data_IF_570102399919
#
_entry.id   IF_570102399919
#
_cell.length_a   1.000
_cell.length_b   1.000
_cell.length_c   1.000
_cell.angle_alpha   90.00
_cell.angle_beta   90.00
_cell.angle_gamma   90.00
#
_symmetry.space_group_name_H-M   'P 1'
#
loop_
_entity.id
_entity.type
_entity.pdbx_description
1 polymer ?
#
# COMPACT_ATOMS: atom_id res chain seq x y z
N UNK A 1 -33.51 -18.76 48.47
CA UNK A 1 -31.85 -18.57 47.70
C UNK A 1 -32.19 -17.60 46.77
N UNK A 2 -31.63 -16.33 46.32
CA UNK A 2 -31.88 -16.14 45.11
C UNK A 2 -30.05 -15.95 44.56
N UNK A 3 -30.32 -17.02 43.62
CA UNK A 3 -28.06 -16.78 43.42
C UNK A 3 -28.33 -15.76 42.12
N UNK A 4 -27.99 -14.84 43.02
CA UNK A 4 -27.32 -13.79 41.98
C UNK A 4 -26.11 -14.26 40.73
N UNK A 5 -26.47 -14.49 39.58
CA UNK A 5 -25.65 -15.11 38.11
C UNK A 5 -24.90 -14.00 38.13
N UNK A 6 -23.51 -14.08 38.35
CA UNK A 6 -22.43 -13.05 38.10
C UNK A 6 -22.70 -12.66 36.67
N UNK A 7 -22.24 -11.06 36.32
CA UNK A 7 -22.76 -11.12 34.97
C UNK A 7 -21.73 -11.55 34.22
N UNK A 8 -21.88 -12.12 32.98
CA UNK A 8 -20.77 -12.60 32.22
C UNK A 8 -19.35 -11.55 32.14
N UNK A 9 -20.09 -10.06 31.54
CA UNK A 9 -19.24 -9.09 31.50
C UNK A 9 -18.83 -7.94 32.92
N UNK A 10 -18.81 -8.92 33.77
CA UNK A 10 -18.93 -8.45 35.37
C UNK A 10 -17.52 -7.58 35.82
N UNK A 11 -16.11 -7.87 34.90
CA UNK A 11 -14.96 -7.57 35.39
C UNK A 11 -14.90 -5.77 34.79
N UNK A 12 -15.83 -5.55 33.38
CA UNK A 12 -16.38 -4.41 32.70
C UNK A 12 -16.38 -3.57 33.81
N UNK A 13 -18.21 -3.98 33.95
CA UNK A 13 -18.75 -3.17 35.19
C UNK A 13 -18.17 -2.75 36.36
N UNK A 14 -17.19 -3.53 36.70
CA UNK A 14 -16.11 -3.43 38.07
C UNK A 14 -15.45 -2.55 37.74
N UNK A 15 -14.72 -2.34 36.69
CA UNK A 15 -13.83 -1.50 36.28
C UNK A 15 -14.35 0.33 35.70
N UNK A 16 -15.28 0.01 35.30
CA UNK A 16 -16.35 1.00 34.66
C UNK A 16 -18.06 0.87 35.05
N UNK A 17 -18.03 1.65 36.24
CA UNK A 17 -19.52 1.69 37.18
C UNK A 17 -20.51 2.54 35.86
N UNK A 18 -21.59 1.91 36.37
CA UNK A 18 -22.67 2.77 34.95
C UNK A 18 -22.77 4.25 35.75
N UNK A 19 -23.06 5.09 34.93
CA UNK A 19 -23.65 6.39 35.47
C UNK A 19 -24.91 6.44 35.85
N UNK A 20 -25.14 7.26 36.72
CA UNK A 20 -26.79 7.27 37.36
C UNK A 20 -28.01 7.61 36.21
N UNK A 21 -27.37 7.78 35.36
CA UNK A 21 -28.09 8.28 33.75
C UNK A 21 -28.78 6.83 32.96
N UNK A 22 -27.77 6.13 33.27
CA UNK A 22 -27.67 4.75 32.53
C UNK A 22 -29.14 3.54 33.21
N UNK A 23 -30.09 3.20 32.31
CA UNK A 23 -31.09 2.55 32.53
C UNK A 23 -31.27 1.58 31.81
N UNK A 24 -32.01 0.49 32.22
CA UNK A 24 -32.01 -1.48 31.39
C UNK A 24 -32.77 -0.79 29.83
N UNK A 25 -31.73 -1.46 28.77
CA UNK A 25 -32.28 -1.33 27.54
C UNK A 25 -33.81 -1.94 27.74
N UNK A 26 -34.76 -1.13 26.76
CA UNK A 26 -35.70 -1.64 26.08
C UNK A 26 -35.95 -3.38 25.73
N UNK A 27 -36.67 -4.21 25.94
CA UNK A 27 -36.83 -5.48 25.67
C UNK A 27 -36.83 -5.73 24.33
N UNK A 28 -37.92 -4.92 23.84
CA UNK A 28 -37.90 -4.69 22.16
C UNK A 28 -36.76 -4.77 21.59
N UNK A 29 -35.66 -3.58 21.69
CA UNK A 29 -34.13 -3.53 21.85
C UNK A 29 -33.34 -4.71 21.77
N UNK A 30 -33.17 -5.37 22.73
CA UNK A 30 -32.49 -6.65 23.42
C UNK A 30 -32.82 -7.89 22.32
N UNK A 31 -33.95 -7.97 22.23
CA UNK A 31 -35.00 -9.21 21.29
C UNK A 31 -34.00 -9.11 19.90
N UNK A 32 -34.30 -7.71 19.27
CA UNK A 32 -33.81 -7.18 18.44
C UNK A 32 -32.52 -7.90 17.68
N UNK A 33 -31.74 -7.70 18.82
CA UNK A 33 -30.00 -7.95 18.69
C UNK A 33 -29.76 -9.35 19.07
N UNK A 34 -30.69 -10.58 19.78
CA UNK A 34 -31.10 -11.96 19.88
C UNK A 34 -30.47 -12.88 18.97
N UNK A 35 -29.21 -13.39 19.23
CA UNK A 35 -28.60 -14.00 18.15
C UNK A 35 -27.64 -13.23 17.06
N UNK A 36 -27.73 -12.39 17.44
CA UNK A 36 -27.06 -11.29 16.20
C UNK A 36 -25.63 -10.89 16.84
N UNK A 37 -25.90 -10.54 18.19
CA UNK A 37 -24.87 -9.79 19.58
C UNK A 37 -24.80 -11.06 20.29
N UNK A 38 -23.14 -11.00 20.76
CA UNK A 38 -23.39 -11.82 21.88
C UNK A 38 -23.95 -11.92 23.43
N UNK A 39 -24.67 -13.03 23.99
CA UNK A 39 -25.12 -13.03 24.87
C UNK A 39 -24.72 -12.42 25.78
N UNK A 40 -23.52 -12.11 26.25
CA UNK A 40 -22.80 -11.47 27.36
C UNK A 40 -22.79 -9.68 27.12
N UNK A 41 -23.03 -9.22 25.97
CA UNK A 41 -23.76 -8.21 25.81
C UNK A 41 -25.31 -7.29 26.10
N UNK A 42 -25.43 -8.76 25.57
CA UNK A 42 -27.07 -8.30 25.29
C UNK A 42 -27.99 -8.44 27.53
N UNK A 43 -26.82 -9.39 27.90
CA UNK A 43 -27.16 -9.75 29.39
C UNK A 43 -26.84 -8.47 29.79
N UNK A 44 -25.78 -7.35 29.76
CA UNK A 44 -25.08 -5.80 30.16
C UNK A 44 -26.41 -5.04 29.91
N UNK A 45 -26.64 -5.01 28.90
CA UNK A 45 -27.42 -4.29 28.12
C UNK A 45 -29.17 -4.42 28.89
N UNK A 46 -29.38 -5.45 29.22
CA UNK A 46 -30.88 -6.28 30.23
C UNK A 46 -30.54 -5.48 31.46
N UNK A 47 -29.58 -5.82 31.96
CA UNK A 47 -29.25 -5.35 33.22
C UNK A 47 -28.52 -4.20 34.04
N UNK A 48 -28.22 -3.79 33.13
CA UNK A 48 -27.47 -2.08 33.52
C UNK A 48 -27.93 -0.89 32.35
N UNK A 49 -27.99 -1.16 31.54
CA UNK A 49 -28.37 -0.28 30.43
C UNK A 49 -27.53 0.09 29.49
N UNK A 50 -28.07 1.30 28.25
CA UNK A 50 -26.95 1.68 27.59
C UNK A 50 -26.78 3.28 27.76
N UNK A 51 -25.64 3.89 27.97
CA UNK A 51 -25.39 5.23 28.40
C UNK A 51 -23.65 4.92 28.67
N UNK A 52 -22.89 5.32 29.48
CA UNK A 52 -22.35 6.61 29.65
C UNK A 52 -21.57 5.95 31.41
N UNK A 53 -20.04 4.87 31.16
CA UNK A 53 -19.86 4.02 31.64
C UNK A 53 -18.27 4.11 32.64
N UNK A 54 -17.99 4.40 33.82
CA UNK A 54 -16.42 4.43 34.04
C UNK A 54 -15.87 6.37 34.16
N UNK A 55 -15.22 6.12 34.74
CA UNK A 55 -14.72 7.86 34.39
C UNK A 55 -13.99 7.90 33.20
N UNK A 56 -13.56 7.52 32.50
CA UNK A 56 -13.45 7.42 30.74
C UNK A 56 -14.26 7.55 29.92
N UNK A 57 -15.54 7.67 30.43
CA UNK A 57 -17.23 8.14 29.96
C UNK A 57 -16.96 7.31 29.01
N UNK A 58 -16.95 5.53 28.19
CA UNK A 58 -17.01 4.93 27.57
C UNK A 58 -19.00 5.00 26.95
N UNK A 59 -19.24 5.11 26.15
CA UNK A 59 -20.50 5.00 26.01
C UNK A 59 -21.04 3.48 25.63
N UNK A 60 -21.99 2.86 25.90
CA UNK A 60 -22.90 2.12 25.12
C UNK A 60 -23.91 2.50 24.37
N UNK A 61 -24.54 1.95 23.10
CA UNK A 61 -24.89 2.73 22.00
C UNK A 61 -25.98 1.65 22.08
N UNK A 62 -27.34 2.49 21.22
CA UNK A 62 -28.41 1.49 20.91
C UNK A 62 -28.05 1.85 18.79
N UNK A 63 -27.21 0.04 18.88
CA UNK A 63 -26.92 0.22 17.04
C UNK A 63 -28.17 0.77 15.95
N UNK A 64 -29.08 0.98 16.31
CA UNK A 64 -30.58 1.25 15.33
C UNK A 64 -29.90 2.98 15.47
N UNK A 65 -29.51 3.68 16.19
CA UNK A 65 -29.20 4.76 15.82
C UNK A 65 -27.82 5.12 15.21
N UNK A 66 -26.63 4.17 15.35
CA UNK A 66 -25.76 4.42 14.41
C UNK A 66 -25.33 3.73 13.56
N UNK A 67 -26.19 3.12 12.53
CA UNK A 67 -26.24 2.07 11.90
C UNK A 67 -25.12 2.56 10.36
N UNK A 68 -26.76 3.99 10.44
CA UNK A 68 -26.31 4.29 9.28
C UNK A 68 -25.17 5.45 8.77
N UNK A 69 -24.43 5.99 10.33
CA UNK A 69 -23.49 6.79 10.73
C UNK A 69 -22.10 5.37 10.36
N UNK A 70 -22.12 4.26 10.77
CA UNK A 70 -21.23 3.45 10.48
C UNK A 70 -20.72 2.99 8.70
N UNK A 71 -22.19 2.79 8.44
CA UNK A 71 -22.31 2.33 7.02
C UNK A 71 -21.77 3.56 5.98
N UNK A 72 -22.25 4.57 6.23
CA UNK A 72 -21.37 5.82 5.70
C UNK A 72 -19.69 5.83 5.79
N UNK A 73 -19.38 5.26 7.00
CA UNK A 73 -18.46 5.12 7.33
C UNK A 73 -17.30 4.44 6.22
N UNK A 74 -17.72 2.91 6.44
CA UNK A 74 -17.80 2.09 5.91
C UNK A 74 -18.68 0.92 4.66
N UNK A 75 -18.43 1.54 3.45
CA UNK A 75 -18.50 1.37 2.47
C UNK A 75 -18.54 -0.26 1.78
N UNK A 76 -19.50 -1.27 2.77
CA UNK A 76 -19.73 -2.65 2.24
C UNK A 76 -20.29 -3.10 1.00
N UNK A 77 -19.78 -3.57 0.42
CA UNK A 77 -20.17 -4.79 -0.72
C UNK A 77 -21.04 -5.66 -0.76
N UNK A 78 -22.08 -5.87 -1.35
CA UNK A 78 -23.42 -7.24 -1.13
C UNK A 78 -22.64 -8.70 -0.88
N UNK A 79 -22.98 -9.12 0.41
CA UNK A 79 -22.52 -10.26 1.05
C UNK A 79 -21.44 -10.08 2.09
N UNK A 80 -21.17 -8.72 2.51
CA UNK A 80 -20.06 -8.43 3.47
C UNK A 80 -20.70 -8.73 4.69
N UNK A 81 -20.00 -9.23 5.44
CA UNK A 81 -19.91 -9.38 7.09
C UNK A 81 -20.44 -8.18 7.96
N UNK A 82 -21.86 -8.66 8.12
CA UNK A 82 -22.50 -7.54 9.32
C UNK A 82 -21.91 -6.69 10.58
N UNK A 83 -21.70 -5.11 10.34
CA UNK A 83 -20.95 -4.36 11.57
C UNK A 83 -22.01 -3.99 12.30
N UNK A 84 -22.03 -3.74 13.35
CA UNK A 84 -22.49 -3.48 14.06
C UNK A 84 -22.28 -2.56 15.38
N UNK A 85 -22.76 -1.43 15.43
CA UNK A 85 -21.95 -0.51 16.52
C UNK A 85 -22.49 -0.79 17.91
N UNK A 86 -21.35 -0.73 18.95
CA UNK A 86 -21.71 -1.11 20.16
C UNK A 86 -21.31 -0.52 21.29
N UNK A 87 -20.12 0.27 20.98
CA UNK A 87 -19.69 1.50 21.83
C UNK A 87 -19.31 2.49 21.24
N UNK A 88 -19.14 3.87 21.88
CA UNK A 88 -18.39 5.18 21.51
C UNK A 88 -17.82 5.59 22.44
N UNK A 89 -16.54 5.80 22.27
CA UNK A 89 -15.31 6.77 22.89
C UNK A 89 -15.76 8.04 23.26
N UNK A 90 -15.02 8.87 24.16
CA UNK A 90 -15.15 10.04 25.00
C UNK A 90 -14.96 11.47 23.63
N UNK A 91 -14.22 10.57 22.16
CA UNK A 91 -13.97 11.76 20.94
C UNK A 91 -14.37 11.45 20.21
N UNK A 92 -15.23 10.58 20.01
CA UNK A 92 -15.68 9.92 18.81
C UNK A 92 -15.35 8.83 17.98
N UNK A 93 -14.88 7.71 18.29
CA UNK A 93 -13.92 6.86 18.08
C UNK A 93 -14.86 5.54 18.02
N UNK A 94 -16.30 4.99 17.39
CA UNK A 94 -16.75 4.34 17.44
C UNK A 94 -16.33 2.71 17.23
N UNK A 95 -16.65 1.95 18.30
CA UNK A 95 -16.50 0.45 18.41
C UNK A 95 -17.79 -0.34 17.59
N UNK A 96 -17.27 -1.48 16.72
CA UNK A 96 -18.23 -2.58 16.17
C UNK A 96 -17.94 -3.74 16.15
N UNK A 97 -18.93 -4.62 16.43
CA UNK A 97 -18.86 -5.66 16.39
C UNK A 97 -19.20 -6.87 15.09
N UNK A 98 -18.45 -7.50 14.42
CA UNK A 98 -18.64 -8.35 13.65
C UNK A 98 -19.08 -10.23 13.72
N UNK A 99 -19.77 -10.97 13.49
CA UNK A 99 -19.89 -11.66 13.16
C UNK A 99 -19.37 -12.39 12.20
N UNK A 100 -17.97 -13.41 12.01
CA UNK A 100 -16.92 -13.17 11.01
C UNK A 100 -17.51 -14.37 10.01
N UNK A 101 -17.94 -15.68 11.01
CA UNK A 101 -18.30 -17.26 10.80
C UNK A 101 -19.19 -17.82 12.13
N UNK A 102 -19.74 -18.66 11.47
CA UNK A 102 -20.46 -19.25 12.98
C UNK A 102 -20.00 -19.52 14.38
N UNK A 103 -18.45 -19.60 14.13
CA UNK A 103 -17.79 -19.41 15.41
C UNK A 103 -16.93 -18.17 16.02
N UNK A 104 -16.50 -17.48 14.76
CA UNK A 104 -15.90 -16.60 14.62
C UNK A 104 -16.15 -15.53 14.90
N UNK A 105 -15.50 -14.08 16.11
CA UNK A 105 -16.10 -12.93 15.63
C UNK A 105 -15.01 -12.12 16.72
N UNK A 106 -14.98 -10.69 16.16
CA UNK A 106 -14.40 -9.59 16.33
C UNK A 106 -14.76 -8.18 17.01
N UNK A 107 -14.19 -7.81 17.96
CA UNK A 107 -14.49 -6.14 17.94
C UNK A 107 -13.56 -5.46 17.16
N UNK A 108 -13.77 -4.32 16.52
CA UNK A 108 -13.25 -2.94 15.63
C UNK A 108 -13.50 -1.91 15.58
N UNK A 109 -12.71 -1.28 15.71
CA UNK A 109 -12.49 0.23 15.72
C UNK A 109 -12.42 1.05 14.48
N UNK A 110 -13.56 2.48 14.45
CA UNK A 110 -13.06 3.68 13.16
C UNK A 110 -13.05 5.08 14.10
N UNK A 111 -11.77 5.55 13.81
CA UNK A 111 -11.81 6.61 14.58
C UNK A 111 -11.63 8.15 13.25
N UNK A 112 -12.85 8.33 13.50
CA UNK A 112 -13.00 9.49 12.08
C UNK A 112 -12.06 10.51 12.40
N UNK A 113 -11.56 10.87 13.18
CA UNK A 113 -10.59 11.89 13.93
C UNK A 113 -9.53 11.66 13.13
N UNK A 114 -8.46 10.69 13.86
CA UNK A 114 -7.44 10.07 13.01
C UNK A 114 -7.22 9.24 11.48
N UNK A 115 -8.74 9.21 11.23
CA UNK A 115 -9.20 8.56 10.37
C UNK A 115 -8.34 6.83 10.06
N UNK A 116 -8.22 6.34 11.53
CA UNK A 116 -7.96 5.44 11.93
C UNK A 116 -8.82 4.23 11.81
N UNK A 117 -8.43 2.56 11.67
CA UNK A 117 -9.42 1.61 11.83
C UNK A 117 -8.06 0.22 12.22
N UNK A 118 -9.07 -0.45 12.87
CA UNK A 118 -8.35 -1.88 13.04
C UNK A 118 -9.02 -2.32 14.08
N UNK A 119 -8.57 -3.54 14.43
CA UNK A 119 -9.01 -4.71 15.32
C UNK A 119 -8.97 -4.44 16.55
N UNK A 120 -9.60 -4.94 17.68
CA UNK A 120 -9.44 -4.89 19.25
C UNK A 120 -8.95 -6.04 19.52
N UNK A 121 -9.95 -6.79 19.78
CA UNK A 121 -10.13 -8.06 19.77
C UNK A 121 -10.52 -8.93 19.49
N UNK A 122 -10.18 -9.95 19.07
CA UNK A 122 -10.67 -11.09 18.10
C UNK A 122 -12.29 -12.36 19.40
N UNK A 123 -12.48 -11.18 19.95
CA UNK A 123 -13.75 -11.82 20.78
C UNK A 123 -14.63 -10.90 21.73
N UNK A 124 -15.92 -10.66 21.97
CA UNK A 124 -16.65 -9.49 22.54
C UNK A 124 -16.05 -9.49 23.80
N UNK A 125 -16.25 -10.72 24.69
CA UNK A 125 -15.80 -10.98 26.06
C UNK A 125 -14.13 -10.38 26.64
N UNK A 126 -13.21 -10.55 25.45
CA UNK A 126 -12.23 -10.12 25.99
C UNK A 126 -12.08 -9.11 25.32
N UNK A 127 -12.58 -8.04 24.91
CA UNK A 127 -12.72 -6.91 23.97
C UNK A 127 -13.44 -5.76 25.62
N UNK A 128 -14.15 -6.33 25.69
CA UNK A 128 -15.34 -6.15 27.36
C UNK A 128 -14.19 -6.19 28.63
N UNK A 129 -14.04 -7.67 28.55
CA UNK A 129 -12.83 -8.03 30.11
C UNK A 129 -11.77 -7.59 30.03
N UNK A 130 -10.95 -7.49 29.34
CA UNK A 130 -9.52 -7.12 29.05
C UNK A 130 -9.03 -5.87 28.67
N UNK A 131 -9.64 -6.05 27.17
CA UNK A 131 -8.67 -4.68 26.10
C UNK A 131 -9.44 -3.41 27.13
N UNK A 132 -10.58 -3.23 27.12
CA UNK A 132 -11.36 -1.84 28.00
C UNK A 132 -11.22 -1.82 29.47
N UNK A 133 -10.77 -2.86 30.48
CA UNK A 133 -10.23 -2.81 31.50
C UNK A 133 -8.69 -2.65 31.93
N UNK A 134 -7.80 -2.71 30.79
CA UNK A 134 -6.29 -2.68 31.15
C UNK A 134 -6.11 -1.16 30.77
N UNK A 135 -5.70 -0.73 31.37
CA UNK A 135 -4.99 0.62 31.62
C UNK A 135 -4.19 0.62 30.40
N UNK A 136 -2.86 -0.13 30.26
CA UNK A 136 -2.15 0.17 28.69
C UNK A 136 -3.01 0.08 27.88
N UNK A 137 -3.99 -0.51 27.38
CA UNK A 137 -4.40 -0.97 26.46
C UNK A 137 -5.25 -0.10 25.68
N UNK A 138 -6.18 0.19 26.87
CA UNK A 138 -7.28 1.43 27.03
C UNK A 138 -6.79 2.61 26.22
N UNK A 139 -5.85 2.87 27.55
CA UNK A 139 -4.98 4.41 27.07
C UNK A 139 -4.33 4.58 25.59
N UNK A 140 -4.09 3.43 25.15
CA UNK A 140 -3.54 3.36 23.74
C UNK A 140 -4.77 4.22 22.93
N UNK A 141 -5.93 4.15 23.01
CA UNK A 141 -7.04 4.25 21.91
C UNK A 141 -7.90 5.56 22.51
N UNK A 142 -7.64 5.58 24.07
CA UNK A 142 -8.44 7.22 24.88
C UNK A 142 -7.39 7.31 25.53
N UNK A 143 -6.62 8.88 25.54
CA UNK A 143 -5.73 9.47 26.16
C UNK A 143 -6.24 9.67 27.44
N UNK A 144 -5.92 9.58 29.00
CA UNK A 144 -6.20 9.59 30.05
C UNK A 144 -6.08 11.33 30.13
N UNK A 145 -5.12 11.74 29.82
CA UNK A 145 -4.84 13.03 29.93
C UNK A 145 -5.71 14.66 29.40
N UNK A 146 -6.08 14.10 28.03
CA UNK A 146 -7.18 14.37 27.34
C UNK A 146 -8.56 14.48 28.39
N UNK A 147 -9.27 13.49 28.34
CA UNK A 147 -10.18 13.39 29.13
C UNK A 147 -10.10 14.15 30.07
N UNK A 148 -9.21 14.13 30.95
CA UNK A 148 -8.92 15.17 32.28
C UNK A 148 -9.30 16.26 32.23
N UNK A 149 -8.33 17.05 30.74
CA UNK A 149 -8.38 18.17 30.26
C UNK A 149 -9.81 18.31 30.31
N UNK A 150 -10.79 17.48 29.21
CA UNK A 150 -11.51 17.78 28.79
C UNK A 150 -12.67 18.12 29.68
N UNK A 151 -12.49 17.44 30.37
CA UNK A 151 -13.77 17.45 31.82
C UNK A 151 -13.28 18.58 32.84
N UNK A 152 -12.11 19.14 32.88
CA UNK A 152 -11.86 20.50 33.49
C UNK A 152 -12.42 21.45 32.51
N UNK A 153 -12.12 21.43 31.77
CA UNK A 153 -12.64 22.35 30.88
C UNK A 153 -14.16 22.47 30.39
N UNK A 154 -14.89 21.21 29.94
CA UNK A 154 -16.17 21.01 29.32
C UNK A 154 -17.34 20.31 30.45
N UNK A 155 -16.59 19.86 31.74
CA UNK A 155 -17.55 18.73 32.26
C UNK A 155 -18.29 17.13 31.76
N UNK A 156 -18.41 16.86 32.52
CA UNK A 156 -18.72 15.54 31.82
C UNK A 156 -19.62 15.75 31.20
N UNK A 157 -19.59 14.05 29.84
CA UNK A 157 -20.27 14.20 28.74
C UNK A 157 -21.49 14.26 28.97
N UNK A 158 -22.91 14.38 27.78
CA UNK A 158 -24.07 14.02 28.57
C UNK A 158 -24.41 12.71 27.11
N UNK A 159 -25.45 12.05 27.33
CA UNK A 159 -25.58 10.90 26.40
C UNK A 159 -26.15 11.50 24.71
N UNK A 160 -25.32 11.00 24.01
CA UNK A 160 -24.96 11.51 22.86
C UNK A 160 -23.45 12.33 22.26
N UNK A 161 -23.21 12.80 23.22
CA UNK A 161 -21.94 13.82 22.93
C UNK A 161 -20.67 13.30 23.12
N UNK A 162 -19.86 14.02 22.72
CA UNK A 162 -18.51 13.62 22.80
C UNK A 162 -17.61 14.91 22.88
N UNK A 163 -16.23 14.85 23.23
CA UNK A 163 -15.43 15.52 22.84
C UNK A 163 -14.64 16.02 21.41
N UNK A 164 -14.42 17.13 21.26
CA UNK A 164 -13.99 17.62 19.85
C UNK A 164 -12.61 18.18 20.19
N UNK A 165 -11.55 17.81 19.75
CA UNK A 165 -10.56 18.94 20.18
C UNK A 165 -9.76 19.60 18.68
N UNK A 166 -9.94 20.70 18.49
CA UNK A 166 -9.35 21.53 17.87
C UNK A 166 -7.69 21.93 18.10
N UNK A 167 -6.78 21.79 16.85
CA UNK A 167 -5.42 22.11 16.97
C UNK A 167 -5.60 23.82 16.76
N UNK A 168 -5.36 24.60 17.70
CA UNK A 168 -5.37 25.82 17.11
C UNK A 168 -3.90 26.27 16.78
N UNK A 169 -3.23 26.60 15.61
CA UNK A 169 -2.07 27.15 14.90
C UNK A 169 -1.64 28.29 15.52
N UNK A 170 -1.45 28.52 16.84
CA UNK A 170 -0.42 29.62 17.52
C UNK A 170 0.42 29.00 18.12
N UNK A 171 1.65 29.65 18.23
CA UNK A 171 2.71 29.37 18.74
C UNK A 171 3.21 29.76 20.10
N UNK A 172 2.20 29.07 21.39
CA UNK A 172 2.02 28.59 22.43
C UNK A 172 0.56 27.24 22.42
N UNK A 173 0.91 25.99 22.06
CA UNK A 173 0.10 24.98 22.11
C UNK A 173 -1.24 24.98 22.54
N UNK A 174 -2.12 25.89 22.52
CA UNK A 174 -3.67 25.82 23.58
C UNK A 174 -4.48 24.64 22.49
N UNK A 175 -4.97 23.79 22.85
CA UNK A 175 -5.69 22.87 22.35
C UNK A 175 -7.07 23.30 23.06
N UNK A 176 -8.42 23.57 21.98
CA UNK A 176 -9.48 23.64 22.16
C UNK A 176 -10.52 22.59 22.33
N UNK A 177 -10.91 22.58 23.12
CA UNK A 177 -11.83 20.76 23.81
C UNK A 177 -13.39 21.49 23.64
N UNK A 178 -14.15 21.13 23.15
CA UNK A 178 -15.62 21.50 23.21
C UNK A 178 -16.25 20.09 22.89
N UNK A 179 -17.43 20.52 24.50
CA UNK A 179 -18.61 19.21 23.64
C UNK A 179 -19.69 19.18 22.35
N UNK A 180 -19.98 18.32 21.88
CA UNK A 180 -20.44 18.16 20.54
C UNK A 180 -20.96 17.22 20.60
N UNK A 181 -22.18 17.54 19.70
CA UNK A 181 -23.12 16.14 19.47
C UNK A 181 -22.32 14.95 18.83
N UNK A 182 -22.18 13.69 18.77
CA UNK A 182 -21.54 12.97 18.24
C UNK A 182 -22.07 12.53 16.77
N UNK A 183 -23.08 12.38 16.34
CA UNK A 183 -24.14 12.35 15.16
C UNK A 183 -23.53 13.08 14.74
N UNK A 184 -23.54 14.39 14.83
CA UNK A 184 -23.23 15.77 13.95
C UNK A 184 -21.70 15.67 13.66
N UNK A 185 -20.82 15.63 14.47
CA UNK A 185 -19.19 15.45 14.80
C UNK A 185 -19.11 14.43 13.40
N UNK A 186 -19.42 12.79 13.89
CA UNK A 186 -19.42 11.90 12.60
C UNK A 186 -20.22 12.27 11.22
N UNK A 187 -21.04 13.38 11.39
CA UNK A 187 -21.87 13.94 9.86
C UNK A 187 -20.40 14.98 9.07
N UNK A 188 -19.85 15.59 10.24
CA UNK A 188 -19.40 17.16 9.76
C UNK A 188 -18.22 16.09 9.00
N UNK A 189 -17.19 15.46 9.76
CA UNK A 189 -15.88 14.74 9.57
C UNK A 189 -16.05 13.79 8.06
N UNK A 190 -17.22 13.24 7.90
CA UNK A 190 -17.68 12.50 6.77
C UNK A 190 -17.78 13.32 5.70
N UNK A 191 -18.62 14.48 5.60
CA UNK A 191 -18.90 15.10 4.55
C UNK A 191 -17.92 15.80 4.33
N UNK A 192 -16.84 16.24 5.04
CA UNK A 192 -15.55 17.03 4.83
C UNK A 192 -15.06 15.77 3.85
N UNK A 193 -15.13 15.00 3.45
CA UNK A 193 -14.24 13.39 3.36
C UNK A 193 -14.79 13.30 2.17
N UNK A 194 -16.22 13.65 1.93
CA UNK A 194 -17.01 12.79 0.45
C UNK A 194 -16.93 14.40 -0.20
N UNK A 195 -16.66 15.58 0.11
CA UNK A 195 -16.76 16.99 -0.71
C UNK A 195 -15.07 17.06 -1.37
N UNK A 196 -14.02 16.28 -0.90
CA UNK A 196 -12.81 15.89 -1.44
C UNK A 196 -12.71 14.82 -2.49
N UNK A 197 -14.03 13.57 -2.11
CA UNK A 197 -13.82 12.86 -3.23
C UNK A 197 -15.27 13.24 -4.78
N UNK A 198 -15.01 14.37 -4.97
CA UNK A 198 -15.34 14.24 -6.33
C UNK A 198 -14.71 13.80 -7.62
N UNK A 199 -15.15 12.48 -7.67
CA UNK A 199 -14.39 10.87 -8.38
C UNK A 199 -14.43 11.85 -10.26
N UNK A 200 -12.62 12.26 -9.73
CA UNK A 200 -12.52 12.41 -10.91
C UNK A 200 -12.93 11.34 -12.31
N UNK A 201 -13.33 11.58 -13.27
CA UNK A 201 -13.21 10.55 -14.06
C UNK A 201 -12.13 9.60 -14.08
N UNK A 202 -11.87 8.57 -14.44
CA UNK A 202 -11.19 7.71 -14.85
C UNK A 202 -10.68 8.32 -16.15
N UNK A 203 -9.44 8.28 -16.48
CA UNK A 203 -8.37 9.01 -17.89
C UNK A 203 -9.06 7.95 -19.12
N UNK A 204 -9.30 8.94 -19.99
CA UNK A 204 -9.35 8.29 -21.41
C UNK A 204 -8.10 8.41 -22.00
N UNK A 205 -7.82 9.41 -21.91
CA UNK A 205 -6.29 10.14 -23.07
C UNK A 205 -5.14 10.99 -21.91
N UNK A 206 -4.29 10.84 -22.49
CA UNK A 206 -2.85 11.56 -21.74
C UNK A 206 -3.42 12.70 -20.84
N UNK A 207 -4.03 13.76 -22.10
CA UNK A 207 -4.24 14.93 -21.53
C UNK A 207 -5.45 14.73 -19.90
N UNK A 208 -6.51 13.51 -20.33
CA UNK A 208 -7.43 13.38 -19.22
C UNK A 208 -6.45 13.29 -17.61
N UNK A 209 -5.18 12.16 -18.29
CA UNK A 209 -4.44 11.84 -16.89
C UNK A 209 -3.83 13.23 -16.17
N UNK A 210 -3.51 13.59 -17.09
CA UNK A 210 -2.78 14.79 -16.18
C UNK A 210 -3.74 15.79 -15.17
N UNK A 211 -3.32 15.96 -14.17
CA UNK A 211 -3.59 16.99 -13.18
C UNK A 211 -3.95 18.04 -13.97
N UNK A 212 -5.57 19.19 -13.82
CA UNK A 212 -6.08 20.17 -14.25
C UNK A 212 -5.39 21.66 -14.36
N UNK A 213 -4.67 21.99 -13.06
CA UNK A 213 -3.52 23.37 -12.89
C UNK A 213 -2.72 22.77 -13.90
N UNK A 214 -2.01 22.06 -14.42
CA UNK A 214 -0.65 21.62 -15.40
C UNK A 214 -1.05 21.45 -17.25
N UNK A 215 -2.60 21.44 -17.46
CA UNK A 215 -2.73 20.48 -18.83
C UNK A 215 -2.17 22.04 -19.74
N UNK A 216 -2.45 23.43 -19.63
CA UNK A 216 -1.89 24.18 -20.05
C UNK A 216 -0.23 24.17 -20.91
N UNK A 217 0.31 23.75 -19.69
CA UNK A 217 1.46 23.82 -19.72
C UNK A 217 2.35 22.63 -20.77
N UNK A 218 1.69 21.78 -21.28
CA UNK A 218 2.08 20.53 -22.30
C UNK A 218 1.07 20.66 -23.39
N UNK A 219 0.07 22.03 -23.07
CA UNK A 219 -0.77 21.49 -24.85
C UNK A 219 -0.35 22.09 -26.12
N UNK A 220 0.76 22.81 -25.79
CA UNK A 220 1.18 23.76 -27.33
C UNK A 220 2.56 22.77 -27.14
N UNK A 221 2.69 21.62 -27.41
CA UNK A 221 4.01 20.71 -27.47
C UNK A 221 3.29 20.17 -28.33
N UNK A 222 3.66 20.53 -29.80
CA UNK A 222 4.03 19.70 -31.05
C UNK A 222 4.83 18.75 -31.35
N UNK A 223 4.54 17.00 -31.42
CA UNK A 223 5.20 16.45 -31.57
C UNK A 223 5.69 16.63 -32.77
N UNK A 224 7.20 16.42 -32.78
CA UNK A 224 8.18 16.95 -33.91
C UNK A 224 8.67 15.40 -34.10
N UNK A 225 9.67 15.34 -35.14
CA UNK A 225 10.67 14.76 -35.64
C UNK A 225 11.95 14.99 -34.84
N UNK A 226 12.56 13.85 -34.55
CA UNK A 226 13.65 14.17 -33.47
C UNK A 226 13.03 13.79 -31.68
N UNK A 227 14.28 14.09 -30.75
CA UNK A 227 14.22 13.95 -29.55
C UNK A 227 12.98 15.24 -29.07
N UNK A 228 12.47 15.91 -29.40
CA UNK A 228 11.69 16.86 -28.80
C UNK A 228 10.35 16.23 -29.08
N UNK A 229 9.44 16.15 -27.97
CA UNK A 229 8.02 15.81 -27.37
C UNK A 229 7.74 15.65 -26.54
N UNK A 230 6.83 15.18 -26.08
CA UNK A 230 5.66 14.57 -24.72
C UNK A 230 6.40 12.98 -24.43
N UNK A 231 6.72 12.35 -23.70
CA UNK A 231 6.98 10.86 -22.68
C UNK A 231 6.56 10.91 -21.95
N UNK A 232 5.96 9.79 -21.82
CA UNK A 232 5.06 9.16 -20.46
C UNK A 232 5.92 7.39 -19.79
N UNK A 233 5.90 8.02 -19.15
CA UNK A 233 5.88 6.09 -18.10
C UNK A 233 5.07 6.66 -17.37
N UNK A 234 4.53 5.08 -16.29
CA UNK A 234 3.33 4.43 -16.07
C UNK A 234 3.77 3.61 -15.33
N UNK A 235 3.70 3.52 -13.66
CA UNK A 235 4.28 2.31 -13.26
C UNK A 235 3.11 2.16 -11.78
N UNK A 236 2.31 1.09 -11.66
CA UNK A 236 1.05 1.24 -11.43
C UNK A 236 0.23 2.44 -10.88
N UNK A 237 0.19 3.22 -9.92
CA UNK A 237 -0.62 4.46 -9.68
C UNK A 237 0.29 5.57 -10.14
N UNK A 238 1.86 5.64 -10.36
CA UNK A 238 2.74 6.84 -10.21
C UNK A 238 2.51 6.78 -11.81
N UNK A 239 3.04 7.78 -12.41
CA UNK A 239 3.09 8.71 -13.61
C UNK A 239 3.83 9.90 -14.05
N UNK A 240 4.93 9.80 -14.95
CA UNK A 240 5.54 10.57 -14.84
C UNK A 240 6.16 11.35 -16.24
N UNK A 241 5.75 12.38 -16.85
CA UNK A 241 5.20 13.13 -18.22
C UNK A 241 6.50 13.77 -18.11
N UNK A 242 7.29 13.63 -19.27
CA UNK A 242 8.67 14.95 -19.95
C UNK A 242 8.09 15.25 -20.93
N UNK A 243 8.54 16.28 -21.08
CA UNK A 243 8.47 17.08 -22.02
C UNK A 243 10.03 17.94 -22.23
N UNK A 244 10.32 17.29 -23.80
CA UNK A 244 11.79 18.25 -24.06
C UNK A 244 11.00 19.04 -25.10
N UNK A 245 11.64 20.15 -25.33
CA UNK A 245 11.52 21.54 -26.42
C UNK A 245 12.69 21.88 -26.88
N UNK A 246 12.26 22.06 -28.09
CA UNK A 246 12.92 22.58 -29.31
C UNK A 246 14.41 23.65 -28.90
N UNK A 247 13.84 24.29 -27.74
CA UNK A 247 14.81 25.35 -27.31
C UNK A 247 16.18 24.87 -26.15
N UNK A 248 15.85 23.48 -26.54
CA UNK A 248 16.65 22.68 -25.34
C UNK A 248 16.07 22.82 -23.70
N UNK A 249 14.96 23.28 -23.54
CA UNK A 249 14.01 23.13 -22.07
C UNK A 249 13.53 22.44 -21.73
N UNK A 250 13.60 21.65 -20.90
CA UNK A 250 12.30 20.27 -20.21
C UNK A 250 11.37 20.90 -19.21
N UNK A 251 10.52 19.90 -19.22
CA UNK A 251 9.61 20.04 -17.93
C UNK A 251 9.21 18.59 -17.71
N UNK A 252 9.08 18.16 -16.49
CA UNK A 252 8.89 16.83 -15.93
C UNK A 252 7.82 16.98 -14.38
N UNK A 253 7.01 16.31 -15.13
CA UNK A 253 6.14 16.12 -14.41
C UNK A 253 5.25 14.58 -13.57
N UNK A 254 5.57 14.80 -12.65
CA UNK A 254 5.03 13.46 -11.48
C UNK A 254 3.77 13.66 -10.82
N UNK A 255 3.10 12.77 -11.05
CA UNK A 255 1.73 12.70 -9.79
C UNK A 255 1.54 11.33 -9.61
N UNK A 256 0.34 10.77 -9.05
CA UNK A 256 -0.09 9.99 -8.51
C UNK A 256 -2.15 9.44 -9.21
N UNK A 257 -2.01 8.74 -9.55
CA UNK A 257 -3.42 8.60 -9.93
C UNK A 257 -3.96 7.51 -8.80
N UNK A 258 -5.39 7.84 -7.58
CA UNK A 258 -5.33 6.98 -7.11
C UNK A 258 -6.77 6.30 -7.32
N UNK A 259 -6.49 4.54 -7.58
CA UNK A 259 -7.35 4.05 -8.17
C UNK A 259 -8.73 4.04 -8.25
N UNK A 260 -9.31 4.40 -6.81
CA UNK A 260 -10.73 4.83 -6.39
C UNK A 260 -11.80 6.15 -6.70
N UNK A 261 -10.51 7.00 -6.55
CA UNK A 261 -10.95 8.46 -6.81
C UNK A 261 -11.04 9.17 -8.32
N UNK A 262 -9.87 8.36 -9.02
CA UNK A 262 -9.08 8.95 -9.95
C UNK A 262 -8.54 10.63 -9.59
N UNK A 263 -8.26 11.06 -8.22
CA UNK A 263 -7.59 11.87 -7.98
C UNK A 263 -6.54 11.96 -8.84
N UNK A 264 -5.81 13.39 -9.13
CA UNK A 264 -4.36 13.52 -9.32
C UNK A 264 -3.85 14.45 -8.28
N UNK A 265 -3.08 13.09 -7.27
CA UNK A 265 -2.41 13.59 -6.24
C UNK A 265 -0.90 13.44 -6.06
N UNK A 266 -0.07 13.76 -4.73
CA UNK A 266 0.54 14.08 -4.77
C UNK A 266 1.81 14.76 -5.96
N UNK A 267 1.41 15.83 -6.68
CA UNK A 267 1.94 16.37 -7.77
C UNK A 267 3.30 16.97 -7.48
N UNK A 268 4.50 16.52 -8.05
CA UNK A 268 5.58 16.96 -8.34
C UNK A 268 5.97 17.43 -9.98
N UNK A 269 6.82 18.90 -10.29
CA UNK A 269 7.50 19.45 -11.49
C UNK A 269 8.85 19.77 -10.95
N UNK A 270 9.39 19.73 -12.11
CA UNK A 270 10.95 19.59 -12.43
C UNK A 270 10.64 20.89 -13.64
N UNK A 271 11.69 21.45 -13.79
CA UNK A 271 11.70 22.11 -15.17
C UNK A 271 13.46 22.92 -15.17
N UNK A 272 14.08 22.55 -16.16
CA UNK A 272 15.68 23.26 -16.54
C UNK A 272 15.46 23.32 -17.88
N UNK A 273 16.98 22.99 -18.24
CA UNK A 273 17.76 22.70 -19.44
C UNK A 273 18.28 21.19 -19.80
N UNK A 274 18.01 20.84 -20.80
CA UNK A 274 18.51 19.38 -21.40
C UNK A 274 20.11 19.55 -22.03
N UNK A 275 20.89 18.78 -22.09
CA UNK A 275 21.28 18.53 -23.40
C UNK A 275 21.42 17.28 -23.90
N UNK A 276 22.03 17.38 -25.16
CA UNK A 276 22.01 16.16 -25.49
C UNK A 276 22.91 15.46 -26.27
N UNK A 277 23.80 14.11 -26.16
CA UNK A 277 25.17 13.76 -26.40
C UNK A 277 25.24 12.50 -26.90
N UNK A 278 25.83 12.48 -28.41
CA UNK A 278 25.84 11.00 -28.86
C UNK A 278 27.31 10.27 -28.42
N UNK A 279 27.34 8.95 -28.05
CA UNK A 279 28.17 8.77 -27.66
C UNK A 279 29.37 7.44 -28.83
N UNK A 280 30.24 7.41 -28.36
CA UNK A 280 30.72 6.96 -29.34
C UNK A 280 30.94 5.58 -29.76
N UNK A 281 29.78 5.18 -29.22
CA UNK A 281 29.00 3.83 -29.96
C UNK A 281 28.05 4.20 -30.44
N UNK A 282 27.55 5.16 -30.41
CA UNK A 282 26.42 6.12 -31.57
C UNK A 282 25.16 6.02 -31.18
N UNK A 283 24.72 5.99 -29.99
CA UNK A 283 23.76 6.06 -29.02
C UNK A 283 23.46 7.51 -28.65
N UNK A 284 22.30 8.44 -28.67
CA UNK A 284 21.81 9.11 -28.25
C UNK A 284 21.46 9.05 -26.64
N UNK A 285 22.32 10.14 -26.42
CA UNK A 285 21.81 10.35 -24.57
C UNK A 285 20.92 11.88 -24.53
N UNK A 286 20.52 12.08 -23.42
CA UNK A 286 19.78 13.02 -22.98
C UNK A 286 20.09 13.11 -21.55
N UNK A 287 20.56 14.45 -20.61
CA UNK A 287 20.79 14.75 -19.73
C UNK A 287 19.88 15.90 -19.28
N UNK A 288 18.98 15.58 -18.21
CA UNK A 288 18.40 16.56 -17.33
C UNK A 288 18.75 17.34 -16.36
N UNK A 289 18.94 18.83 -16.48
CA UNK A 289 19.56 19.07 -14.94
C UNK A 289 18.52 19.06 -13.85
N UNK A 290 18.30 18.19 -12.95
CA UNK A 290 17.30 17.82 -12.12
C UNK A 290 17.65 18.24 -10.77
N UNK A 291 16.86 19.61 -10.67
CA UNK A 291 17.76 19.98 -9.19
C UNK A 291 16.62 19.54 -7.98
N UNK A 292 17.10 19.08 -7.07
CA UNK A 292 15.81 18.73 -5.96
C UNK A 292 15.54 19.77 -5.15
N UNK A 293 14.29 19.85 -4.73
CA UNK A 293 13.86 20.23 -3.59
C UNK A 293 13.15 19.88 -2.42
N UNK A 294 13.32 21.18 -1.31
CA UNK A 294 12.72 20.20 0.09
C UNK A 294 11.84 19.24 0.36
N UNK A 295 10.63 19.36 -1.07
CA UNK A 295 9.75 18.51 -0.79
C UNK A 295 9.75 17.09 -1.87
N UNK A 296 11.17 17.10 -2.55
CA UNK A 296 11.41 16.36 -3.43
C UNK A 296 12.00 15.14 -2.93
N UNK A 297 11.42 13.68 -3.91
CA UNK A 297 11.63 12.40 -3.30
C UNK A 297 13.14 12.15 -3.65
N UNK A 298 14.23 11.44 -2.97
CA UNK A 298 15.36 10.69 -3.28
C UNK A 298 15.41 10.27 -4.91
N UNK A 299 14.62 9.21 -5.48
CA UNK A 299 14.23 9.07 -6.64
C UNK A 299 13.69 10.04 -6.84
N UNK A 300 13.64 10.96 -6.96
CA UNK A 300 12.90 12.14 -8.33
C UNK A 300 13.99 13.29 -9.30
N UNK A 301 15.46 12.39 -9.14
CA UNK A 301 16.40 12.76 -9.47
C UNK A 301 17.54 11.53 -10.36
N UNK A 302 16.43 10.26 -10.85
CA UNK A 302 16.33 9.16 -11.41
C UNK A 302 16.24 9.21 -12.18
N UNK A 303 15.89 10.27 -13.16
CA UNK A 303 15.24 10.67 -14.80
C UNK A 303 16.45 11.39 -15.56
N UNK A 304 17.50 11.84 -14.67
CA UNK A 304 18.06 12.62 -15.12
C UNK A 304 19.18 12.38 -16.29
N UNK A 305 19.29 10.84 -16.25
CA UNK A 305 20.44 10.55 -17.81
C UNK A 305 19.38 9.55 -18.23
N UNK A 306 19.45 9.55 -19.53
CA UNK A 306 18.33 9.05 -20.44
C UNK A 306 19.28 8.66 -21.76
N UNK A 307 18.78 7.55 -22.33
CA UNK A 307 19.67 7.09 -23.53
C UNK A 307 18.15 6.75 -24.88
N UNK A 308 18.29 7.48 -25.71
CA UNK A 308 17.39 7.55 -26.92
C UNK A 308 17.19 5.81 -27.64
N UNK A 309 16.19 5.30 -27.71
CA UNK A 309 15.89 3.81 -27.95
C UNK A 309 14.77 4.53 -29.08
N UNK A 310 14.93 3.43 -30.75
CA UNK A 310 14.18 3.88 -31.59
C UNK A 310 13.31 2.84 -31.94
N UNK A 311 12.03 2.29 -32.43
CA UNK A 311 11.30 0.94 -32.34
C UNK A 311 10.29 1.42 -33.12
N UNK A 312 9.71 0.30 -34.12
CA UNK A 312 8.64 0.21 -34.55
C UNK A 312 7.61 1.60 -34.90
N UNK A 313 8.59 2.64 -35.14
CA UNK A 313 8.35 4.13 -35.68
C UNK A 313 8.23 5.00 -34.21
N UNK A 314 8.19 4.15 -32.66
CA UNK A 314 7.95 5.25 -31.64
C UNK A 314 9.57 5.11 -31.52
N UNK A 315 9.92 6.71 -30.29
CA UNK A 315 10.76 7.19 -29.23
C UNK A 315 10.72 6.62 -28.36
N UNK A 316 11.72 5.94 -27.65
CA UNK A 316 11.50 5.60 -25.65
C UNK A 316 12.90 6.60 -25.62
N UNK A 317 12.80 7.05 -24.04
CA UNK A 317 13.52 7.19 -23.71
C UNK A 317 14.14 6.43 -22.50
N UNK A 318 15.11 5.50 -22.12
CA UNK A 318 15.33 4.79 -21.34
C UNK A 318 16.47 5.20 -19.93
N UNK A 319 15.99 5.00 -18.76
CA UNK A 319 17.11 5.31 -17.80
C UNK A 319 18.15 4.95 -17.54
N UNK A 320 18.76 5.40 -17.64
CA UNK A 320 20.60 4.77 -18.04
C UNK A 320 21.05 4.00 -16.97
N UNK A 321 20.23 4.29 -15.09
CA UNK A 321 20.94 3.41 -13.84
C UNK A 321 20.13 1.99 -14.37
N UNK A 322 19.00 2.14 -15.20
CA UNK A 322 18.24 0.54 -15.12
C UNK A 322 18.42 0.24 -16.37
N UNK A 323 19.11 -0.08 -17.26
CA UNK A 323 19.86 -0.92 -18.42
C UNK A 323 20.23 -2.07 -17.95
N UNK A 324 20.81 -2.32 -16.94
CA UNK A 324 21.11 -4.05 -15.78
C UNK A 324 19.69 -4.80 -15.83
N UNK A 325 18.67 -3.70 -15.16
CA UNK A 325 17.65 -4.27 -14.95
C UNK A 325 16.48 -4.74 -15.93
N UNK A 326 16.37 -3.65 -16.74
CA UNK A 326 16.09 -3.71 -18.06
C UNK A 326 17.06 -4.82 -19.14
N UNK A 327 17.91 -4.99 -19.16
CA UNK A 327 18.81 -6.60 -19.64
C UNK A 327 18.03 -7.62 -19.35
N UNK A 328 18.09 -7.73 -17.44
CA UNK A 328 17.88 -9.10 -17.06
C UNK A 328 16.60 -9.06 -17.56
N UNK A 329 15.20 -8.41 -17.89
CA UNK A 329 13.87 -8.24 -18.05
C UNK A 329 13.83 -9.17 -19.35
N UNK A 330 15.02 -8.18 -20.34
CA UNK A 330 14.63 -8.77 -21.67
C UNK A 330 15.22 -10.08 -22.10
N UNK A 331 16.51 -10.65 -21.96
CA UNK A 331 17.36 -11.51 -21.70
C UNK A 331 16.07 -13.21 -20.91
N UNK A 332 15.71 -12.56 -19.89
CA UNK A 332 15.35 -13.92 -19.40
C UNK A 332 13.52 -14.05 -19.37
N UNK A 333 12.98 -12.69 -19.57
CA UNK A 333 11.32 -12.84 -20.26
C UNK A 333 10.74 -12.60 -21.70
N UNK A 334 11.62 -12.03 -22.13
CA UNK A 334 11.31 -10.99 -23.52
C UNK A 334 10.57 -9.64 -23.06
N UNK A 335 10.74 -9.38 -22.17
CA UNK A 335 9.98 -8.38 -21.72
C UNK A 335 10.90 -6.87 -21.64
N UNK A 336 10.71 -5.58 -21.86
CA UNK A 336 11.54 -4.56 -21.42
C UNK A 336 12.00 -4.25 -19.91
N UNK A 337 11.41 -4.74 -18.79
CA UNK A 337 11.67 -4.40 -17.76
C UNK A 337 10.08 -3.59 -17.05
N UNK A 338 10.99 -3.51 -15.73
CA UNK A 338 9.51 -2.56 -15.08
C UNK A 338 9.03 -0.82 -16.14
N UNK A 339 7.97 -0.56 -16.02
CA UNK A 339 7.48 0.73 -17.10
C UNK A 339 8.30 1.80 -16.26
N UNK A 340 8.51 1.84 -15.00
CA UNK A 340 9.36 2.80 -14.68
C UNK A 340 10.83 3.15 -15.27
N UNK A 341 11.15 2.32 -15.78
CA UNK A 341 12.69 1.94 -16.54
C UNK A 341 12.95 2.91 -17.51
N UNK A 342 11.68 3.27 -18.25
CA UNK A 342 11.46 3.75 -19.71
C UNK A 342 10.28 4.85 -19.46
N UNK A 343 10.18 5.84 -20.95
CA UNK A 343 9.28 6.83 -20.94
C UNK A 343 9.14 6.23 -22.40
N UNK A 344 7.76 6.54 -22.71
CA UNK A 344 7.59 6.33 -24.12
C UNK A 344 7.06 7.49 -25.09
N UNK A 345 7.34 8.05 -25.91
CA UNK A 345 7.17 9.16 -26.55
C UNK A 345 5.69 8.75 -27.16
N UNK A 346 4.61 10.23 -26.99
CA UNK A 346 3.23 10.02 -26.89
C UNK A 346 2.93 11.30 -27.60
N UNK A 347 1.40 11.39 -27.66
CA UNK A 347 0.74 12.59 -27.95
C UNK A 347 -0.52 12.96 -26.74
N UNK A 348 -0.77 14.02 -26.39
CA UNK A 348 -1.76 14.29 -25.28
C UNK A 348 -3.15 13.52 -25.90
N UNK A 349 -3.10 13.38 -27.13
CA UNK A 349 -4.72 12.93 -27.43
C UNK A 349 -4.62 11.15 -27.60
N UNK A 350 -3.12 10.49 -27.39
CA UNK A 350 -2.79 9.21 -27.44
C UNK A 350 -3.80 8.85 -26.24
N UNK A 351 -4.33 7.14 -26.24
CA UNK A 351 -5.08 6.57 -25.74
C UNK A 351 -4.17 6.47 -24.39
N UNK A 352 -4.84 6.58 -22.95
CA UNK A 352 -4.23 6.57 -21.56
C UNK A 352 -4.39 4.83 -21.15
N UNK A 353 -3.02 4.37 -21.67
CA UNK A 353 -3.25 2.68 -21.17
C UNK A 353 -2.38 2.73 -20.14
N UNK A 354 -2.42 2.19 -19.03
CA UNK A 354 -1.96 1.34 -17.65
C UNK A 354 -0.79 0.41 -18.49
N UNK A 355 0.37 0.94 -18.17
CA UNK A 355 1.62 -0.49 -18.62
C UNK A 355 1.63 -1.81 -17.43
N UNK A 356 1.70 -2.74 -18.19
CA UNK A 356 1.70 -3.73 -16.97
C UNK A 356 3.11 -3.44 -16.05
N UNK A 357 3.23 -3.91 -14.70
CA UNK A 357 4.07 -3.56 -14.02
C UNK A 357 5.42 -4.32 -14.63
N UNK A 358 5.32 -5.38 -15.04
CA UNK A 358 6.68 -5.86 -15.59
C UNK A 358 7.12 -5.20 -17.05
N UNK A 359 5.91 -4.07 -17.35
CA UNK A 359 5.90 -3.60 -18.65
C UNK A 359 5.46 -4.25 -20.09
N UNK A 360 6.48 -3.92 -21.02
CA UNK A 360 5.98 -3.96 -22.14
C UNK A 360 6.53 -5.77 -22.59
N UNK A 361 6.35 -5.75 -23.86
CA UNK A 361 6.82 -7.03 -24.98
C UNK A 361 8.34 -6.36 -25.39
N UNK A 362 9.73 -6.66 -25.28
CA UNK A 362 10.62 -6.32 -25.79
C UNK A 362 10.66 -6.13 -27.18
N UNK A 363 11.22 -4.72 -27.84
CA UNK A 363 11.44 -5.19 -29.13
C UNK A 363 12.37 -5.66 -29.87
N UNK A 364 12.76 -5.93 -31.05
CA UNK A 364 13.35 -6.09 -31.87
C UNK A 364 14.96 -5.91 -30.98
N UNK A 365 15.83 -7.18 -30.84
CA UNK A 365 16.96 -6.52 -30.20
C UNK A 365 18.11 -5.37 -30.76
N UNK A 366 17.82 -5.59 -32.54
CA UNK A 366 18.64 -4.22 -33.38
C UNK A 366 18.28 -3.28 -33.26
N UNK A 367 17.33 -3.06 -32.19
CA UNK A 367 16.47 -1.61 -32.23
C UNK A 367 16.86 -1.00 -31.02
N UNK A 368 17.72 -1.96 -29.63
CA UNK A 368 18.37 -1.22 -28.77
C UNK A 368 19.55 -0.90 -28.93
N UNK A 369 19.66 0.86 -27.80
CA UNK A 369 21.08 1.10 -28.31
C UNK A 369 21.61 -0.06 -27.21
N UNK A 370 23.00 0.31 -28.12
CA UNK A 370 24.57 -0.28 -28.02
C UNK A 370 24.64 -0.82 -26.47
N UNK A 371 24.71 0.03 -25.88
CA UNK A 371 24.71 0.22 -24.03
C UNK A 371 24.14 -0.72 -23.96
N UNK A 372 22.40 -1.32 -24.06
CA UNK A 372 21.81 -2.11 -23.80
C UNK A 372 21.83 -3.51 -24.06
N UNK A 373 22.46 -3.37 -25.89
CA UNK A 373 22.73 -4.72 -26.07
C UNK A 373 23.81 -5.22 -25.68
N UNK A 374 25.03 -4.54 -25.47
CA UNK A 374 26.13 -5.19 -24.61
C UNK A 374 25.97 -5.70 -23.47
N UNK A 375 24.64 -5.43 -22.92
CA UNK A 375 23.83 -6.45 -21.26
C UNK A 375 22.98 -7.37 -21.52
N UNK A 376 22.53 -7.36 -22.99
CA UNK A 376 21.81 -8.40 -23.14
C UNK A 376 22.33 -9.57 -23.29
N UNK A 377 22.05 -10.50 -22.30
CA UNK A 377 22.80 -12.22 -23.47
C UNK A 377 21.90 -12.95 -23.84
N UNK A 378 22.22 -12.98 -25.31
CA UNK A 378 21.48 -13.20 -26.27
C UNK A 378 21.17 -14.96 -26.30
N UNK A 379 22.08 -15.60 -25.57
CA UNK A 379 22.20 -16.57 -25.25
C UNK A 379 22.08 -17.08 -23.78
N UNK A 380 21.25 -17.79 -23.02
CA UNK A 380 20.77 -17.89 -21.83
C UNK A 380 22.18 -18.29 -20.98
N UNK A 381 22.80 -17.43 -20.16
CA UNK A 381 23.95 -18.21 -19.13
C UNK A 381 23.57 -19.17 -18.25
N UNK A 382 24.25 -20.38 -18.67
CA UNK A 382 24.25 -21.58 -17.54
C UNK A 382 25.75 -21.76 -16.48
N UNK A 383 24.80 -21.79 -15.00
CA UNK A 383 25.45 -21.86 -14.38
C UNK A 383 25.41 -23.17 -13.44
N UNK A 384 26.47 -23.53 -12.96
CA UNK A 384 26.07 -24.99 -12.28
C UNK A 384 26.23 -24.69 -10.54
N UNK A 385 25.60 -25.01 -9.55
CA UNK A 385 25.94 -25.18 -8.59
C UNK A 385 27.04 -26.03 -7.67
N UNK A 386 28.01 -25.21 -7.73
CA UNK A 386 29.00 -26.17 -7.14
C UNK A 386 29.02 -26.17 -5.46
N UNK A 387 28.43 -26.08 -5.09
CA UNK A 387 27.95 -25.95 -3.13
C UNK A 387 26.82 -25.57 -3.03
N UNK A 388 26.55 -25.88 -2.08
CA UNK A 388 24.90 -25.40 -1.47
C UNK A 388 25.18 -25.50 0.18
N UNK A 389 24.37 -24.17 0.38
CA UNK A 389 24.65 -24.42 2.03
C UNK A 389 23.86 -25.18 2.91
N UNK A 390 24.06 -24.55 4.41
CA UNK A 390 23.08 -25.22 5.47
C UNK A 390 22.19 -24.62 5.38
N UNK A 391 20.42 -25.30 4.90
CA UNK A 391 19.71 -24.61 5.16
C UNK A 391 19.14 -23.76 6.52
N UNK A 392 18.79 -22.28 7.02
CA UNK A 392 18.72 -22.01 8.30
C UNK A 392 17.01 -22.15 8.38
N UNK A 393 16.33 -22.88 9.55
CA UNK A 393 15.25 -23.31 9.82
C UNK A 393 14.80 -21.83 10.38
N UNK A 394 15.63 -21.02 11.19
CA UNK A 394 15.09 -19.69 11.51
C UNK A 394 14.60 -18.56 10.51
N UNK A 395 14.95 -18.75 9.44
CA UNK A 395 14.56 -17.74 7.92
C UNK A 395 13.83 -18.64 7.84
N UNK A 396 12.87 -19.80 8.08
CA UNK A 396 11.64 -20.34 6.73
C UNK A 396 10.38 -19.45 7.41
N UNK A 397 9.66 -19.18 6.42
CA UNK A 397 8.28 -19.02 7.11
C UNK A 397 7.08 -20.24 6.06
N UNK A 398 6.89 -21.28 7.19
CA UNK A 398 5.33 -21.75 6.52
C UNK A 398 6.33 -23.10 5.82
N UNK A 399 7.43 -22.90 6.32
CA UNK A 399 8.31 -24.10 5.38
C UNK A 399 8.49 -24.06 4.06
N UNK A 400 8.67 -22.95 4.11
CA UNK A 400 9.63 -22.07 2.37
C UNK A 400 10.81 -21.34 3.13
N UNK A 401 11.59 -21.43 2.29
CA UNK A 401 13.02 -20.63 2.68
C UNK A 401 13.97 -21.03 1.60
N UNK A 402 14.99 -19.91 1.48
CA UNK A 402 15.86 -19.87 0.30
C UNK A 402 17.17 -20.24 1.01
N UNK A 403 18.01 -21.24 0.45
CA UNK A 403 19.17 -21.49 1.02
C UNK A 403 20.19 -20.85 -0.39
N UNK A 404 21.37 -20.48 0.48
CA UNK A 404 22.19 -19.94 -0.59
C UNK A 404 23.28 -21.13 -0.70
N UNK A 405 23.48 -21.19 -2.57
CA UNK A 405 24.25 -21.62 -3.65
C UNK A 405 25.90 -20.94 -4.01
N UNK A 406 26.39 -21.67 -4.00
CA UNK A 406 27.53 -21.13 -4.58
C UNK A 406 27.37 -21.79 -6.71
N UNK A 407 27.83 -20.56 -7.42
CA UNK A 407 27.48 -20.91 -8.89
C UNK A 407 28.90 -20.68 -9.13
N UNK A 408 29.67 -21.75 -10.67
CA UNK A 408 31.07 -21.49 -11.51
C UNK A 408 30.71 -20.21 -12.11
N UNK A 409 29.62 -19.52 -12.03
CA UNK A 409 29.47 -18.23 -13.20
C UNK A 409 29.73 -17.45 -12.03
N UNK A 410 30.52 -16.14 -12.76
CA UNK A 410 30.72 -14.92 -11.70
C UNK A 410 30.47 -13.32 -12.59
N UNK A 411 30.71 -12.29 -12.04
CA UNK A 411 30.33 -11.12 -12.39
C UNK A 411 30.86 -11.22 -13.79
N UNK A 412 32.38 -11.63 -14.03
CA UNK A 412 33.28 -11.69 -15.80
C UNK A 412 32.36 -12.54 -16.43
N UNK A 413 31.84 -13.40 -16.11
CA UNK A 413 31.32 -14.44 -16.77
C UNK A 413 29.89 -13.94 -17.03
N UNK A 414 29.18 -12.25 -16.86
CA UNK A 414 28.16 -12.05 -17.07
C UNK A 414 26.73 -12.29 -15.82
N UNK A 415 27.03 -12.89 -15.28
CA UNK A 415 26.29 -12.72 -13.77
C UNK A 415 26.22 -11.62 -13.16
N UNK A 416 25.03 -11.15 -12.82
CA UNK A 416 24.83 -9.94 -11.76
C UNK A 416 24.40 -9.70 -10.64
N UNK A 417 24.10 -8.70 -9.87
CA UNK A 417 23.66 -8.78 -8.69
C UNK A 417 21.41 -8.83 -8.86
N UNK A 418 20.98 -9.35 -8.03
CA UNK A 418 19.69 -9.65 -8.07
C UNK A 418 19.51 -10.09 -9.54
N UNK A 419 20.07 -11.08 -10.42
CA UNK A 419 19.43 -11.70 -11.18
C UNK A 419 18.73 -12.64 -10.94
N UNK A 420 17.61 -12.92 -11.65
CA UNK A 420 16.74 -14.29 -11.20
C UNK A 420 17.54 -15.38 -12.09
N UNK A 421 17.75 -16.49 -11.61
CA UNK A 421 18.15 -18.01 -12.26
C UNK A 421 16.71 -18.99 -12.33
N UNK A 422 16.43 -20.28 -12.71
CA UNK A 422 15.61 -20.64 -13.06
C UNK A 422 16.27 -22.04 -13.51
N UNK A 423 16.12 -23.13 -13.07
CA UNK A 423 16.42 -24.62 -13.79
C UNK A 423 15.64 -24.59 -14.93
N UNK A 424 16.59 -25.25 -15.56
CA UNK A 424 16.08 -25.08 -17.25
C UNK A 424 14.78 -25.81 -17.43
N UNK A 425 13.89 -25.39 -18.40
CA UNK A 425 12.70 -26.31 -18.97
C UNK A 425 13.36 -27.56 -19.09
N UNK A 426 12.19 -28.44 -19.01
CA UNK A 426 12.01 -29.65 -18.71
C UNK A 426 13.35 -30.73 -17.73
N UNK A 427 13.81 -29.76 -17.18
CA UNK A 427 14.97 -30.63 -16.07
C UNK A 427 14.29 -31.11 -14.46
N UNK A 428 13.04 -30.76 -14.02
CA UNK A 428 12.23 -31.44 -13.65
C UNK A 428 12.84 -30.97 -12.10
N UNK A 429 13.34 -30.31 -12.28
CA UNK A 429 13.84 -29.58 -10.86
C UNK A 429 13.12 -28.46 -9.94
N UNK A 430 12.43 -27.59 -11.20
CA UNK A 430 11.71 -26.46 -10.35
C UNK A 430 12.48 -25.68 -9.28
N UNK A 431 13.74 -25.17 -9.84
CA UNK A 431 14.66 -24.15 -9.03
C UNK A 431 14.29 -22.87 -9.63
N UNK A 432 14.07 -21.78 -8.67
CA UNK A 432 14.12 -20.81 -9.03
C UNK A 432 14.94 -19.59 -7.86
N UNK A 433 16.20 -18.84 -7.82
CA UNK A 433 16.80 -17.72 -7.36
C UNK A 433 16.79 -16.77 -7.97
N UNK A 434 17.81 -16.00 -6.80
CA UNK A 434 18.72 -14.45 -7.33
C UNK A 434 20.00 -14.52 -6.88
N UNK A 435 20.49 -14.06 -7.80
CA UNK A 435 22.09 -13.89 -7.15
C UNK A 435 22.21 -12.48 -6.22
N UNK A 436 23.04 -13.28 -5.14
CA UNK A 436 22.80 -12.64 -3.79
C UNK A 436 24.50 -12.19 -3.28
N UNK A 437 25.28 -12.97 -3.74
CA UNK A 437 26.87 -12.27 -3.81
C UNK A 437 27.68 -12.64 -4.91
N UNK A 438 28.27 -11.53 -5.50
CA UNK A 438 28.89 -11.52 -6.66
C UNK A 438 30.69 -11.68 -6.03
N UNK A 439 31.02 -12.65 -7.04
CA UNK A 439 32.74 -12.53 -7.37
C UNK A 439 32.98 -12.48 -8.98
N UNK A 440 34.25 -12.53 -8.92
CA UNK A 440 34.74 -12.39 -10.92
C UNK A 440 34.37 -13.73 -11.37
N UNK A 441 34.43 -15.21 -10.75
CA UNK A 441 34.34 -16.30 -11.55
C UNK A 441 33.21 -17.11 -10.84
N UNK A 442 32.60 -16.48 -9.65
CA UNK A 442 31.55 -17.60 -8.87
C UNK A 442 30.68 -16.64 -8.23
N UNK A 443 29.29 -17.35 -7.99
CA UNK A 443 28.33 -16.26 -7.35
C UNK A 443 27.21 -16.80 -5.85
N UNK A 444 27.05 -16.00 -5.17
CA UNK A 444 25.92 -17.06 -4.55
C UNK A 444 24.79 -16.66 -4.92
N UNK A 445 23.83 -17.56 -4.77
CA UNK A 445 22.68 -17.31 -5.18
C UNK A 445 21.30 -17.91 -4.15
N UNK A 446 20.57 -17.53 -3.63
CA UNK A 446 19.88 -17.61 -2.75
C UNK A 446 18.79 -18.49 -3.27
N UNK A 447 18.50 -19.62 -3.42
CA UNK A 447 17.47 -20.51 -4.16
C UNK A 447 16.17 -20.87 -3.31
N UNK A 448 15.64 -20.96 -3.77
CA UNK A 448 14.05 -21.18 -2.94
C UNK A 448 14.15 -22.69 -2.77
N UNK A 449 13.49 -23.45 -2.18
CA UNK A 449 13.23 -24.39 -1.65
C UNK A 449 11.84 -24.20 -0.87
N UNK A 450 10.89 -25.74 -0.63
CA UNK A 450 10.18 -26.03 0.49
C UNK A 450 10.11 -27.25 1.33
N UNK A 451 9.45 -27.35 2.65
CA UNK A 451 10.00 -28.63 3.14
C UNK A 451 8.31 -29.27 2.53
N UNK A 452 8.23 -30.66 2.93
CA UNK A 452 7.65 -31.52 2.59
C UNK A 452 7.11 -31.83 4.37
N UNK A 453 5.71 -32.48 4.41
CA UNK A 453 5.11 -32.73 5.46
C UNK A 453 5.54 -33.42 6.79
N UNK A 454 6.57 -34.13 6.23
CA UNK A 454 7.73 -35.35 6.79
C UNK A 454 8.77 -34.12 7.47
N UNK A 455 9.08 -32.62 7.15
CA UNK A 455 10.25 -31.49 7.17
C UNK A 455 11.11 -32.04 6.16
N UNK A 456 11.22 -32.52 5.37
CA UNK A 456 12.43 -32.87 4.01
C UNK A 456 12.67 -32.01 3.62
N UNK A 457 13.35 -31.06 2.76
CA UNK A 457 13.20 -30.31 1.53
C UNK A 457 12.96 -31.33 0.50
N UNK A 458 11.59 -30.59 -0.39
CA UNK A 458 11.40 -31.33 -1.39
C UNK A 458 12.07 -30.92 -2.05
N UNK A 459 12.87 -31.42 -3.40
CA UNK A 459 13.60 -30.78 -4.74
C UNK A 459 14.26 -29.77 -4.60
N UNK A 460 14.50 -29.50 -3.49
CA UNK A 460 15.50 -28.34 -3.67
C UNK A 460 17.15 -28.73 -3.95
N UNK A 461 17.59 -27.38 -4.09
CA UNK A 461 18.66 -27.40 -5.05
C UNK A 461 20.02 -28.32 -4.98
N UNK A 462 20.94 -29.02 -5.42
CA UNK A 462 21.73 -29.56 -5.25
C UNK A 462 23.15 -29.57 -5.99
N UNK A 463 24.43 -30.22 -5.47
CA UNK A 463 25.04 -30.08 -6.30
C UNK A 463 25.18 -30.43 -7.40
N UNK A 464 25.96 -29.61 -8.37
CA UNK A 464 25.65 -30.11 -10.25
C UNK A 464 24.50 -30.08 -10.94
N UNK A 465 23.22 -29.69 -9.96
CA UNK A 465 21.88 -28.77 -10.70
C UNK A 465 22.49 -27.22 -11.52
N UNK A 466 22.02 -27.50 -12.53
CA UNK A 466 22.18 -26.43 -13.62
C UNK A 466 21.11 -25.14 -13.59
N UNK A 467 21.65 -23.88 -13.63
CA UNK A 467 20.36 -22.66 -13.65
C UNK A 467 20.36 -21.69 -14.47
N UNK A 468 19.50 -21.18 -15.11
CA UNK A 468 19.23 -20.37 -16.13
C UNK A 468 18.99 -19.22 -16.27
N UNK A 469 19.46 -18.55 -16.97
CA UNK A 469 18.90 -16.54 -16.70
C UNK A 469 17.50 -16.51 -17.65
N UNK A 470 17.19 -17.48 -18.41
CA UNK A 470 15.90 -17.69 -18.71
C UNK A 470 14.86 -18.15 -18.15
N UNK A 471 13.38 -17.80 -18.18
CA UNK A 471 12.40 -18.19 -17.60
C UNK A 471 12.02 -18.91 -18.51
N UNK A 472 11.33 -20.31 -17.50
CA UNK A 472 10.21 -21.38 -17.59
C UNK A 472 9.16 -21.06 -18.73
N UNK A 473 9.00 -21.82 -20.00
CA UNK A 473 7.79 -20.88 -20.69
C UNK A 473 7.46 -19.97 -21.81
N UNK A 474 8.93 -18.97 -21.72
CA UNK A 474 9.31 -18.08 -22.75
C UNK A 474 10.10 -18.39 -23.54
N UNK A 475 9.52 -18.81 -24.69
CA UNK A 475 10.39 -19.36 -26.08
C UNK A 475 9.71 -18.43 -27.14
N UNK A 476 10.85 -17.90 -27.53
CA UNK A 476 10.72 -17.40 -28.82
C UNK A 476 10.40 -18.05 -30.36
#
# INVERSE_FOLDING_TARGET
>A
MSFFRRLALHRFVQSHPPSRHVSPAPRDLVSAYSGILPASLLQLWRTKGLGLYGSLQLALIDPGQWQATLDRWIISPPGSVRRIPIALLPFGTLLYYRKLTAIDEDVAYIDPVSKQTGDLAWSLDDCFNKILCEPASLHSIVSPVLIRSARETCQTLEPGEVYEVEQVSLSMQMLRIEKVNALELHRRLRDAVELHSSAAKRPATVLDALPDEYRSRFEEMVSERDLVGLYLSSYLDWHRLLALQSNGLYDLLLWEIQDKTFARVNVRTYSGVYTTQRSSDGDDGVTLDIALEHNSSGGDADDDQLIAMYSNGTTFLLRANELEDMATAIGGRNLMGRSESYFRKVTLSDAFVEEQADGRVAPPFDDFPKALQALIHVEPLRATITHVDIPNPDEEEEGEGAVMCTLDLGSEDGLRMNMPLYSPEHSGRNLEGWVWRMTPHACGAGVSYRRGVDGTIENGPKVGDVLVTRAPGWQT
#
